data_IF_227469208192
#
_entry.id   IF_227469208192
#
_cell.length_a   1.000
_cell.length_b   1.000
_cell.length_c   1.000
_cell.angle_alpha   90.00
_cell.angle_beta   90.00
_cell.angle_gamma   90.00
#
_symmetry.space_group_name_H-M   'P 1'
#
loop_
_entity.id
_entity.type
_entity.pdbx_description
1 polymer ?
#
# COMPACT_ATOMS: atom_id res chain seq x y z
N UNK A 1 47.49 84.75 0.26
CA UNK A 1 48.27 83.33 0.98
C UNK A 1 47.28 82.26 1.48
N UNK A 2 46.99 81.58 0.05
CA UNK A 2 46.20 80.56 -0.06
C UNK A 2 46.38 79.07 0.67
N UNK A 3 46.15 78.02 0.70
CA UNK A 3 46.22 76.80 0.67
C UNK A 3 46.36 75.84 1.83
N UNK A 4 45.61 74.79 2.11
CA UNK A 4 44.63 74.08 1.71
C UNK A 4 43.21 73.73 2.70
N UNK A 5 42.09 73.06 2.54
CA UNK A 5 41.34 72.08 3.35
C UNK A 5 42.13 70.63 3.06
N UNK A 6 42.52 70.12 4.42
CA UNK A 6 42.70 68.59 4.96
C UNK A 6 41.24 67.72 4.48
N UNK A 7 40.44 67.30 4.10
CA UNK A 7 39.89 66.31 3.82
C UNK A 7 40.94 65.33 4.36
N UNK A 8 40.79 64.38 6.13
CA UNK A 8 41.02 63.15 6.34
C UNK A 8 39.93 62.05 6.19
N UNK A 9 39.68 61.61 4.63
CA UNK A 9 39.29 60.30 4.48
C UNK A 9 40.45 59.23 4.91
N UNK A 10 40.16 58.58 5.85
CA UNK A 10 41.13 57.72 5.69
C UNK A 10 40.73 56.61 7.23
N UNK A 11 39.80 55.49 6.41
CA UNK A 11 39.18 54.53 6.84
C UNK A 11 39.73 53.67 7.88
N UNK A 12 39.07 53.95 9.35
CA UNK A 12 39.79 52.94 9.96
C UNK A 12 38.51 51.24 9.93
N UNK A 13 39.25 50.91 9.01
CA UNK A 13 39.22 49.35 8.55
C UNK A 13 38.62 48.60 9.57
N UNK A 14 37.31 48.37 10.22
CA UNK A 14 36.66 47.40 11.16
C UNK A 14 36.94 46.03 11.39
N UNK A 15 37.66 46.08 12.79
CA UNK A 15 39.07 45.23 12.68
C UNK A 15 38.50 44.16 12.15
N UNK A 16 39.28 43.86 11.24
CA UNK A 16 39.07 42.41 10.53
C UNK A 16 38.93 41.00 10.77
N UNK A 17 39.52 40.78 12.08
CA UNK A 17 39.20 40.04 13.14
C UNK A 17 37.96 38.94 13.84
N UNK A 18 36.85 40.33 13.70
CA UNK A 18 35.74 39.54 13.83
C UNK A 18 34.64 38.84 12.95
N UNK A 19 34.92 39.40 11.61
CA UNK A 19 34.98 38.62 10.50
C UNK A 19 35.42 37.47 10.47
N UNK A 20 36.97 36.90 10.64
CA UNK A 20 37.07 35.21 10.67
C UNK A 20 37.03 34.67 11.61
N UNK A 21 36.11 35.53 12.86
CA UNK A 21 35.67 34.28 14.11
C UNK A 21 34.62 34.22 14.11
N UNK A 22 33.67 35.04 13.11
CA UNK A 22 32.06 34.54 12.44
C UNK A 22 32.18 33.46 11.59
N UNK A 23 33.17 33.25 10.53
CA UNK A 23 33.30 32.46 9.33
C UNK A 23 33.79 31.11 9.96
N UNK A 24 34.71 30.85 11.22
CA UNK A 24 35.24 29.56 12.19
C UNK A 24 33.52 29.57 12.32
N UNK A 25 32.96 30.28 13.47
CA UNK A 25 31.79 29.95 14.22
C UNK A 25 30.77 29.41 12.82
N UNK A 26 30.54 29.89 11.52
CA UNK A 26 29.34 29.53 10.66
C UNK A 26 29.83 28.20 10.47
N UNK A 27 31.04 27.77 10.01
CA UNK A 27 31.96 26.40 9.52
C UNK A 27 31.61 25.72 10.26
N UNK A 28 31.56 25.76 11.50
CA UNK A 28 31.34 24.58 12.52
C UNK A 28 29.78 24.45 12.82
N UNK A 29 29.08 25.30 12.85
CA UNK A 29 27.77 25.39 12.58
C UNK A 29 27.56 24.13 11.39
N UNK A 30 27.74 24.47 9.91
CA UNK A 30 27.28 23.52 8.93
C UNK A 30 28.24 22.20 9.52
N UNK A 31 29.16 22.21 10.02
CA UNK A 31 29.74 20.82 10.36
C UNK A 31 29.18 20.12 11.54
N UNK A 32 28.26 20.41 12.54
CA UNK A 32 27.20 20.14 13.37
C UNK A 32 25.90 19.77 12.72
N UNK A 33 25.85 20.54 11.69
CA UNK A 33 23.99 20.42 11.05
C UNK A 33 24.82 19.41 9.95
N UNK A 34 25.17 19.16 9.66
CA UNK A 34 26.02 17.79 8.29
C UNK A 34 25.91 16.21 9.33
N UNK A 35 27.10 16.25 10.28
CA UNK A 35 26.84 15.80 11.12
C UNK A 35 25.43 14.79 11.69
N UNK A 36 24.73 15.89 12.28
CA UNK A 36 23.23 15.63 12.45
C UNK A 36 22.56 14.47 11.63
N UNK A 37 22.21 15.37 10.29
CA UNK A 37 21.65 14.80 8.79
C UNK A 37 22.57 13.43 8.76
N UNK A 38 23.88 13.24 8.36
CA UNK A 38 24.79 11.91 8.93
C UNK A 38 23.75 10.88 9.86
N UNK A 39 24.29 11.42 10.64
CA UNK A 39 23.53 10.68 12.14
C UNK A 39 22.47 10.17 11.84
N UNK A 40 21.15 11.21 11.47
CA UNK A 40 20.14 10.35 11.16
C UNK A 40 19.49 9.77 10.49
N UNK A 41 20.69 9.75 8.80
CA UNK A 41 20.46 8.91 7.81
C UNK A 41 21.18 7.52 8.32
N UNK A 42 22.09 7.81 9.23
CA UNK A 42 22.52 6.21 9.88
C UNK A 42 21.68 5.36 10.46
N UNK A 43 20.85 6.30 11.32
CA UNK A 43 19.91 5.86 11.91
C UNK A 43 18.66 5.18 11.63
N UNK A 44 18.08 5.75 10.13
CA UNK A 44 16.98 5.77 9.54
C UNK A 44 17.22 4.09 8.70
N UNK A 45 18.58 4.12 8.28
CA UNK A 45 18.88 2.80 7.22
C UNK A 45 19.35 1.49 8.30
N UNK A 46 19.72 1.80 9.67
CA UNK A 46 19.79 0.67 10.81
C UNK A 46 18.27 0.31 10.85
N UNK A 47 17.29 1.04 11.06
CA UNK A 47 15.77 0.59 11.65
C UNK A 47 15.16 -0.05 10.20
N UNK A 48 15.34 0.30 9.21
CA UNK A 48 14.91 -0.51 7.75
C UNK A 48 15.55 -2.14 7.66
N UNK A 49 16.52 -2.16 7.88
CA UNK A 49 17.20 -3.53 8.25
C UNK A 49 16.35 -4.60 9.28
N UNK A 50 16.26 -4.31 10.71
CA UNK A 50 15.99 -5.08 11.55
C UNK A 50 14.54 -5.23 11.33
N UNK A 51 13.80 -4.20 10.58
CA UNK A 51 12.24 -4.19 10.01
C UNK A 51 11.69 -5.21 9.34
N UNK A 52 12.86 -5.42 7.90
CA UNK A 52 12.92 -5.93 6.98
C UNK A 52 13.00 -7.54 7.50
N UNK A 53 13.61 -8.19 8.41
CA UNK A 53 14.43 -9.09 8.70
C UNK A 53 12.64 -9.68 9.25
N UNK A 54 11.91 -8.93 10.44
CA UNK A 54 10.65 -9.85 10.95
C UNK A 54 9.30 -9.47 9.74
N UNK A 55 9.53 -8.74 9.04
CA UNK A 55 8.72 -8.97 7.65
C UNK A 55 8.91 -10.36 6.79
N UNK A 56 10.18 -10.24 6.69
CA UNK A 56 10.71 -11.52 5.39
C UNK A 56 10.03 -12.86 6.26
N UNK A 57 10.10 -12.73 7.71
CA UNK A 57 9.97 -14.07 8.90
C UNK A 57 8.07 -14.14 8.36
N UNK A 58 7.71 -13.19 8.48
CA UNK A 58 6.17 -13.08 8.69
C UNK A 58 5.69 -13.40 7.35
N UNK A 59 6.34 -12.98 6.18
CA UNK A 59 6.12 -13.40 4.71
C UNK A 59 6.27 -14.95 4.21
N UNK A 60 7.53 -15.40 5.09
CA UNK A 60 7.79 -16.95 4.63
C UNK A 60 6.70 -17.88 5.28
N UNK A 61 6.21 -17.14 6.57
CA UNK A 61 5.18 -17.95 7.00
C UNK A 61 3.82 -18.15 6.88
N UNK A 62 3.24 -17.27 6.35
CA UNK A 62 2.46 -16.88 5.14
C UNK A 62 2.34 -17.63 4.10
N UNK A 63 3.64 -17.40 3.19
CA UNK A 63 3.67 -18.73 2.30
C UNK A 63 3.40 -19.83 2.41
N UNK A 64 4.12 -20.34 3.56
CA UNK A 64 4.06 -21.85 4.06
C UNK A 64 2.53 -22.04 3.93
N UNK A 65 1.76 -21.26 5.00
CA UNK A 65 0.33 -21.69 5.35
C UNK A 65 -0.38 -21.78 3.40
N UNK A 66 -0.02 -21.02 3.30
CA UNK A 66 -0.89 -20.87 1.84
C UNK A 66 -0.60 -21.88 1.15
N UNK A 67 0.35 -22.45 1.05
CA UNK A 67 0.97 -23.57 0.01
C UNK A 67 0.32 -24.73 0.95
N UNK A 68 0.70 -25.41 2.35
CA UNK A 68 -0.93 -26.13 2.77
C UNK A 68 -1.89 -26.20 2.80
N UNK A 69 -2.45 -24.89 2.74
CA UNK A 69 -4.05 -24.88 2.28
C UNK A 69 -4.36 -25.22 0.78
N UNK A 70 -3.36 -24.98 -0.24
CA UNK A 70 -3.73 -24.69 -1.69
C UNK A 70 -3.03 -26.42 -1.91
N UNK A 71 -2.11 -27.01 -1.21
CA UNK A 71 -2.51 -28.79 -1.49
C UNK A 71 -3.85 -29.51 -0.67
N UNK A 72 -4.39 -28.86 0.79
CA UNK A 72 -5.61 -29.70 0.84
C UNK A 72 -6.89 -29.28 0.29
N UNK A 73 -6.57 -28.54 -0.67
CA UNK A 73 -7.84 -28.26 -1.60
C UNK A 73 -7.54 -28.67 -2.59
N UNK A 74 -6.41 -29.15 -3.03
CA UNK A 74 -6.17 -29.81 -4.64
C UNK A 74 -6.47 -31.61 -3.91
N UNK A 75 -6.01 -32.11 -2.39
CA UNK A 75 -6.59 -33.42 -2.40
C UNK A 75 -7.83 -33.28 -1.95
N UNK A 76 -8.19 -32.83 -1.49
CA UNK A 76 -10.12 -32.37 -1.26
C UNK A 76 -10.55 -32.58 -2.26
N UNK A 77 -10.25 -31.62 -3.72
CA UNK A 77 -10.79 -31.61 -4.99
C UNK A 77 -10.52 -33.05 -5.60
N UNK A 78 -9.47 -33.39 -5.38
CA UNK A 78 -9.01 -35.25 -6.09
C UNK A 78 -10.15 -36.32 -5.34
N UNK A 79 -10.52 -36.24 -4.38
CA UNK A 79 -11.46 -36.83 -3.33
C UNK A 79 -12.72 -36.73 -3.60
N UNK A 80 -13.66 -35.53 -4.12
CA UNK A 80 -14.23 -35.40 -3.80
C UNK A 80 -14.78 -34.71 -5.44
N UNK A 81 -14.09 -35.08 -5.93
CA UNK A 81 -13.71 -34.73 -7.48
C UNK A 81 -14.93 -36.27 -8.25
N UNK A 82 -15.73 -35.96 -9.13
CA UNK A 82 -17.07 -36.73 -9.65
C UNK A 82 -16.44 -38.02 -9.99
N UNK A 83 -14.93 -37.97 -10.78
CA UNK A 83 -14.22 -39.01 -10.92
C UNK A 83 -14.09 -40.08 -10.21
N UNK A 84 -13.81 -39.65 -8.73
CA UNK A 84 -13.11 -40.53 -7.75
C UNK A 84 -14.72 -41.27 -6.72
N UNK A 85 -15.82 -40.00 -7.41
CA UNK A 85 -16.97 -40.79 -7.04
C UNK A 85 -17.14 -42.28 -7.42
N UNK A 86 -17.38 -41.60 -9.18
CA UNK A 86 -17.89 -42.98 -10.11
C UNK A 86 -17.25 -44.01 -10.07
N UNK A 87 -15.71 -43.89 -9.25
CA UNK A 87 -15.18 -44.67 -9.31
C UNK A 87 -15.59 -45.62 -8.01
N UNK A 88 -15.47 -44.64 -6.93
CA UNK A 88 -15.87 -45.69 -5.76
C UNK A 88 -17.87 -46.17 -6.13
N UNK A 89 -18.39 -45.67 -6.63
CA UNK A 89 -19.96 -46.25 -6.74
C UNK A 89 -19.49 -47.48 -7.49
N UNK A 90 -18.39 -47.77 -8.91
CA UNK A 90 -18.36 -48.60 -9.64
C UNK A 90 -17.90 -49.70 -8.65
N UNK A 91 -17.05 -49.46 -8.06
CA UNK A 91 -16.12 -50.76 -7.59
C UNK A 91 -17.72 -51.29 -6.19
N UNK A 92 -18.54 -50.21 -5.81
CA UNK A 92 -19.48 -51.01 -4.89
C UNK A 92 -20.89 -51.38 -5.45
N UNK A 93 -20.06 -51.61 -6.79
CA UNK A 93 -21.40 -52.06 -7.88
C UNK A 93 -22.89 -51.05 -8.06
N UNK A 94 -22.97 -50.00 -7.92
CA UNK A 94 -23.14 -49.34 -8.57
C UNK A 94 -23.21 -49.01 -10.36
N UNK A 95 -24.43 -48.81 -10.69
CA UNK A 95 -24.26 -48.57 -12.40
C UNK A 95 -24.71 -47.73 -13.12
N UNK A 96 -24.57 -46.51 -13.85
CA UNK A 96 -25.29 -45.30 -14.30
C UNK A 96 -26.85 -45.91 -14.23
N UNK A 97 -27.70 -45.34 -13.94
CA UNK A 97 -29.19 -45.27 -14.23
C UNK A 97 -29.52 -45.36 -15.21
N UNK A 98 -30.50 -46.50 -16.02
CA UNK A 98 -31.12 -46.65 -17.44
C UNK A 98 -32.39 -45.61 -17.48
N UNK A 99 -33.07 -45.27 -18.44
CA UNK A 99 -34.46 -45.07 -18.72
C UNK A 99 -35.52 -46.09 -17.92
N UNK A 100 -35.64 -46.74 -17.93
CA UNK A 100 -36.43 -47.92 -17.51
C UNK A 100 -36.30 -48.32 -16.23
N UNK A 101 -35.31 -47.82 -15.49
CA UNK A 101 -35.47 -48.02 -13.97
C UNK A 101 -35.87 -46.85 -12.82
N UNK A 102 -35.96 -45.51 -14.32
CA UNK A 102 -36.88 -44.61 -13.52
C UNK A 102 -38.23 -44.89 -13.08
N UNK A 103 -38.52 -44.21 -11.69
CA UNK A 103 -40.00 -44.40 -11.35
C UNK A 103 -40.30 -43.11 -10.64
N UNK A 104 -41.57 -42.73 -11.21
CA UNK A 104 -41.91 -40.95 -11.16
C UNK A 104 -43.10 -41.00 -9.61
N UNK A 105 -42.57 -40.53 -9.13
CA UNK A 105 -43.41 -40.32 -7.17
C UNK A 105 -43.77 -39.00 -7.64
N UNK A 106 -44.78 -38.58 -7.20
CA UNK A 106 -46.11 -37.35 -7.54
C UNK A 106 -45.78 -36.65 -5.79
N UNK A 107 -44.87 -35.74 -5.87
CA UNK A 107 -44.93 -34.94 -4.05
C UNK A 107 -45.47 -34.06 -4.63
N UNK A 108 -46.64 -34.17 -3.50
CA UNK A 108 -47.36 -33.23 -3.25
C UNK A 108 -46.71 -31.99 -2.66
N UNK A 109 -46.54 -30.78 -3.22
CA UNK A 109 -46.40 -29.39 -2.94
C UNK A 109 -44.87 -28.93 -3.54
N UNK A 110 -44.75 -30.03 -4.33
CA UNK A 110 -42.96 -29.91 -5.19
C UNK A 110 -43.24 -28.69 -6.41
N UNK A 111 -42.32 -28.04 -5.78
CA UNK A 111 -42.61 -26.44 -6.38
C UNK A 111 -40.97 -26.68 -7.31
N UNK A 112 -41.26 -27.01 -8.77
CA UNK A 112 -40.20 -26.84 -9.69
C UNK A 112 -39.21 -25.81 -9.53
N UNK A 113 -37.73 -25.95 -9.26
CA UNK A 113 -36.75 -25.03 -8.96
C UNK A 113 -36.99 -24.15 -10.34
N UNK A 114 -37.20 -23.25 -10.61
CA UNK A 114 -37.02 -21.95 -11.91
C UNK A 114 -35.33 -22.04 -12.38
N UNK A 115 -35.48 -22.51 -13.38
CA UNK A 115 -34.02 -22.87 -13.77
C UNK A 115 -33.62 -21.46 -13.83
N UNK A 116 -32.56 -21.27 -13.29
CA UNK A 116 -32.03 -19.97 -13.43
C UNK A 116 -31.15 -20.21 -14.38
N UNK A 117 -31.34 -19.28 -15.32
CA UNK A 117 -30.68 -19.11 -16.60
C UNK A 117 -29.71 -18.33 -16.25
N UNK A 118 -28.41 -18.87 -16.32
CA UNK A 118 -27.05 -18.49 -15.86
C UNK A 118 -26.58 -17.85 -17.28
N UNK A 119 -26.77 -18.15 -18.51
CA UNK A 119 -26.98 -17.12 -19.70
C UNK A 119 -27.05 -15.50 -20.03
N UNK A 120 -28.23 -15.31 -19.20
CA UNK A 120 -28.77 -14.02 -18.99
C UNK A 120 -27.30 -13.31 -18.19
N UNK A 121 -26.40 -13.16 -18.13
CA UNK A 121 -25.65 -12.36 -17.49
C UNK A 121 -25.84 -10.52 -17.47
N UNK A 122 -26.85 -10.69 -16.46
CA UNK A 122 -27.15 -8.72 -16.23
C UNK A 122 -26.13 -9.02 -16.19
N UNK A 123 -24.94 -8.31 -17.01
CA UNK A 123 -23.61 -8.08 -16.42
C UNK A 123 -23.79 -6.92 -15.02
N UNK A 124 -22.81 -7.28 -14.27
CA UNK A 124 -23.11 -7.32 -13.22
C UNK A 124 -22.90 -5.61 -13.32
N UNK A 125 -24.35 -4.96 -12.37
CA UNK A 125 -24.33 -3.21 -12.24
C UNK A 125 -23.07 -3.62 -10.85
N UNK A 126 -21.54 -3.21 -12.10
CA UNK A 126 -20.67 -2.63 -11.08
C UNK A 126 -21.58 -1.25 -10.84
N UNK A 127 -22.19 -1.69 -9.32
CA UNK A 127 -22.51 -0.20 -8.42
C UNK A 127 -21.48 0.50 -8.37
N UNK A 128 -21.05 1.41 -9.46
CA UNK A 128 -19.98 1.72 -9.45
C UNK A 128 -19.74 2.13 -7.72
N UNK A 129 -18.48 1.74 -7.77
CA UNK A 129 -17.75 1.86 -6.51
C UNK A 129 -18.44 3.07 -6.46
N UNK A 130 -19.17 3.82 -5.56
CA UNK A 130 -19.47 5.21 -5.11
C UNK A 130 -17.97 5.76 -4.41
N UNK A 131 -16.71 5.75 -4.82
CA UNK A 131 -15.56 5.93 -4.04
C UNK A 131 -16.15 7.41 -3.90
N UNK A 132 -15.83 7.66 -2.71
CA UNK A 132 -16.14 9.37 -2.08
C UNK A 132 -15.00 10.21 -2.77
N UNK A 133 -16.00 11.32 -3.52
CA UNK A 133 -15.44 12.25 -4.13
C UNK A 133 -13.34 12.70 -3.80
N UNK A 134 -13.80 12.39 -2.73
CA UNK A 134 -12.58 13.04 -1.71
C UNK A 134 -11.08 11.71 -2.43
N UNK A 135 -11.88 10.51 -2.48
CA UNK A 135 -10.66 9.48 -3.22
C UNK A 135 -10.31 9.81 -4.90
N UNK A 136 -10.92 10.51 -5.30
CA UNK A 136 -10.74 10.61 -6.99
C UNK A 136 -10.52 12.56 -7.08
N UNK A 137 -9.77 12.92 -6.25
CA UNK A 137 -8.85 13.98 -6.06
C UNK A 137 -7.53 13.70 -6.59
N UNK A 138 -7.56 14.54 -7.12
CA UNK A 138 -5.29 14.46 -7.56
C UNK A 138 -4.97 15.36 -5.82
N UNK A 139 -3.64 14.26 -5.65
CA UNK A 139 -2.79 14.33 -4.78
C UNK A 139 -2.65 16.16 -4.87
N UNK A 140 -2.07 16.33 -5.96
CA UNK A 140 -1.28 17.73 -6.22
C UNK A 140 -2.53 18.99 -6.21
N UNK A 141 -3.90 18.84 -6.30
CA UNK A 141 -4.91 19.38 -5.84
C UNK A 141 -5.72 19.64 -4.72
N UNK A 142 -5.57 18.41 -3.74
CA UNK A 142 -5.00 18.61 -2.09
C UNK A 142 -4.35 19.54 -1.70
N UNK A 143 -3.06 18.90 -1.84
CA UNK A 143 -1.89 19.94 -1.29
C UNK A 143 -1.80 21.75 -1.95
N UNK A 144 -2.60 22.09 -3.40
CA UNK A 144 -2.95 23.55 -3.32
C UNK A 144 -3.75 23.65 -2.12
N UNK A 145 -5.19 23.22 -2.27
CA UNK A 145 -5.76 23.68 -1.33
C UNK A 145 -5.41 23.97 0.12
N UNK A 146 -4.42 22.57 0.83
CA UNK A 146 -3.93 22.29 2.09
C UNK A 146 -2.92 23.89 2.19
N UNK A 147 -2.37 24.47 1.17
CA UNK A 147 -1.56 25.34 1.30
C UNK A 147 -2.14 26.36 1.62
N UNK A 148 -3.28 26.18 0.40
CA UNK A 148 -3.96 28.06 0.58
C UNK A 148 -4.80 27.73 1.64
N UNK A 149 -5.21 27.40 2.33
CA UNK A 149 -5.96 26.94 3.84
C UNK A 149 -5.18 27.55 4.88
N UNK A 150 -3.77 26.95 4.93
CA UNK A 150 -3.06 27.38 5.73
C UNK A 150 -2.46 29.13 5.71
N UNK A 151 -2.76 29.79 4.64
CA UNK A 151 -2.49 31.11 4.10
C UNK A 151 -3.57 31.97 4.91
N UNK A 152 -4.88 31.82 4.67
CA UNK A 152 -6.23 32.24 5.19
C UNK A 152 -6.35 32.03 6.76
N UNK A 153 -5.75 31.10 7.14
CA UNK A 153 -5.83 30.86 8.89
C UNK A 153 -4.75 32.02 9.40
N UNK A 154 -3.87 32.66 8.48
CA UNK A 154 -2.80 33.27 9.14
C UNK A 154 -3.71 34.97 8.73
N UNK A 155 -4.47 35.02 8.17
CA UNK A 155 -5.21 36.68 8.44
C UNK A 155 -6.01 36.66 9.31
N UNK A 156 -6.57 36.09 9.72
CA UNK A 156 -7.58 36.38 10.91
C UNK A 156 -6.68 36.20 11.93
#
# INVERSE_FOLDING_TARGET
>A
MNIPNVNFIHAYRVAPWRVQRQWIGNALLFVVVLAMVAGLYLNVTSRTAIAGREIQDLMNSIAESQQVSSDLHTQLALLTSSASLEFRASKLGFRPVEATDLQYLLVPGYVAPTVVDLSSSTAPQLSALTIPPEYNQSLLDWFDEAISTSRRARQQ
#
